data_IF_817148446973
#
_entry.id   IF_817148446973
#
_cell.length_a   1.000
_cell.length_b   1.000
_cell.length_c   1.000
_cell.angle_alpha   90.00
_cell.angle_beta   90.00
_cell.angle_gamma   90.00
#
_symmetry.space_group_name_H-M   'P 1'
#
loop_
_entity.id
_entity.type
_entity.pdbx_description
1 polymer ?
#
# COMPACT_ATOMS: atom_id res chain seq x y z
N UNK A 1 -70.01 32.72 -46.16
CA UNK A 1 -69.17 32.23 -45.10
C UNK A 1 -68.15 31.28 -45.27
N UNK A 2 -66.91 32.10 -44.78
CA UNK A 2 -66.13 32.04 -45.41
C UNK A 2 -64.50 32.00 -44.08
N UNK A 3 -64.28 30.88 -44.02
CA UNK A 3 -63.47 30.32 -42.93
C UNK A 3 -61.81 30.93 -43.16
N UNK A 4 -61.30 31.42 -42.66
CA UNK A 4 -59.77 32.37 -42.96
C UNK A 4 -58.98 31.23 -42.15
N UNK A 5 -58.20 30.08 -42.91
CA UNK A 5 -57.00 29.48 -42.28
C UNK A 5 -56.04 30.42 -41.57
N UNK A 6 -55.47 30.42 -40.32
CA UNK A 6 -53.94 31.25 -40.17
C UNK A 6 -53.07 29.94 -40.01
N UNK A 7 -51.71 30.09 -40.86
CA UNK A 7 -50.74 29.26 -40.82
C UNK A 7 -50.19 29.62 -39.60
N UNK A 8 -49.93 28.36 -38.76
CA UNK A 8 -48.98 28.70 -37.81
C UNK A 8 -47.45 28.57 -37.67
N UNK A 9 -47.01 29.87 -37.66
CA UNK A 9 -45.51 29.70 -38.27
C UNK A 9 -44.79 28.74 -36.85
N UNK A 10 -44.39 27.97 -37.36
CA UNK A 10 -43.20 27.00 -36.58
C UNK A 10 -42.28 27.62 -35.51
N UNK A 11 -42.14 28.39 -34.47
CA UNK A 11 -40.66 29.10 -33.92
C UNK A 11 -39.87 28.20 -33.45
N UNK A 12 -39.40 27.75 -34.14
CA UNK A 12 -37.66 26.33 -33.92
C UNK A 12 -36.96 27.27 -32.88
N UNK A 13 -37.58 27.40 -31.31
CA UNK A 13 -36.17 27.83 -30.51
C UNK A 13 -35.27 26.79 -30.46
N UNK A 14 -34.24 27.71 -30.92
CA UNK A 14 -32.59 26.95 -30.86
C UNK A 14 -32.35 27.07 -29.34
N UNK A 15 -32.34 25.85 -28.57
CA UNK A 15 -31.77 26.47 -27.23
C UNK A 15 -29.97 26.23 -27.13
N UNK A 16 -29.28 27.39 -27.47
CA UNK A 16 -28.03 27.24 -27.10
C UNK A 16 -27.66 26.89 -26.04
N UNK A 17 -27.82 25.84 -25.42
CA UNK A 17 -26.85 25.12 -23.97
C UNK A 17 -25.46 25.67 -24.27
N UNK A 18 -25.00 26.81 -23.63
CA UNK A 18 -23.58 27.09 -23.07
C UNK A 18 -23.14 26.62 -22.12
N UNK A 19 -22.65 25.46 -22.55
CA UNK A 19 -21.93 24.87 -21.05
C UNK A 19 -20.70 25.43 -21.05
N UNK A 20 -21.05 26.50 -19.93
CA UNK A 20 -20.03 27.32 -19.28
C UNK A 20 -19.04 26.04 -18.53
N UNK A 21 -18.40 25.44 -18.72
CA UNK A 21 -17.14 24.64 -18.24
C UNK A 21 -15.96 25.87 -17.29
N UNK A 22 -16.49 25.61 -16.62
CA UNK A 22 -16.17 26.28 -15.15
C UNK A 22 -14.57 25.15 -15.10
N UNK A 23 -13.88 25.62 -15.30
CA UNK A 23 -12.18 25.00 -15.20
C UNK A 23 -11.94 25.22 -13.64
N UNK A 24 -12.43 23.82 -13.22
CA UNK A 24 -11.95 23.81 -11.54
C UNK A 24 -10.79 23.41 -11.59
N UNK A 25 -9.45 24.63 -12.27
CA UNK A 25 -8.01 24.43 -12.04
C UNK A 25 -7.81 23.34 -10.32
N UNK A 26 -7.59 21.98 -10.81
CA UNK A 26 -7.55 21.33 -9.15
C UNK A 26 -5.46 22.62 -9.31
N UNK A 27 -5.80 23.13 -8.49
CA UNK A 27 -4.42 23.70 -7.43
C UNK A 27 -3.78 22.40 -7.62
N UNK A 28 -2.82 22.04 -7.33
CA UNK A 28 -2.23 20.42 -7.07
C UNK A 28 -1.53 21.54 -5.71
N UNK A 29 -1.99 21.89 -4.78
CA UNK A 29 -1.48 22.52 -3.76
C UNK A 29 -0.15 21.01 -2.89
N UNK A 30 1.03 21.46 -2.79
CA UNK A 30 1.93 20.68 -2.34
C UNK A 30 3.46 20.82 -2.98
N UNK A 31 4.49 20.89 -2.03
CA UNK A 31 5.92 21.39 -2.86
C UNK A 31 6.39 20.14 -3.22
N UNK A 32 6.82 20.79 -4.30
CA UNK A 32 7.89 20.05 -5.55
C UNK A 32 9.54 19.82 -5.15
N UNK A 33 9.95 18.58 -4.74
CA UNK A 33 11.53 18.56 -5.30
C UNK A 33 12.13 19.45 -5.99
N UNK A 34 13.34 19.80 -5.85
CA UNK A 34 14.11 20.76 -6.50
C UNK A 34 14.80 20.06 -7.17
N UNK A 35 14.90 18.93 -7.48
CA UNK A 35 15.94 17.55 -8.30
C UNK A 35 17.33 17.24 -7.71
N UNK A 36 17.79 18.19 -6.30
CA UNK A 36 18.72 17.90 -5.68
C UNK A 36 18.27 16.73 -4.52
N UNK A 37 18.94 15.82 -4.80
CA UNK A 37 19.02 14.50 -4.12
C UNK A 37 20.39 14.44 -2.53
N UNK A 38 19.74 14.82 -1.71
CA UNK A 38 20.19 14.07 -0.51
C UNK A 38 19.60 13.26 0.82
N UNK A 39 20.62 12.57 1.25
CA UNK A 39 20.65 11.63 1.95
C UNK A 39 20.34 12.20 3.42
N UNK A 40 19.75 11.93 4.43
CA UNK A 40 19.21 12.32 5.83
C UNK A 40 19.65 11.65 6.76
N UNK A 41 20.03 11.21 7.55
CA UNK A 41 20.43 10.37 8.54
C UNK A 41 19.83 10.67 9.97
N UNK A 42 18.88 9.96 10.33
CA UNK A 42 18.28 10.91 11.69
C UNK A 42 18.58 9.38 12.22
N UNK A 43 18.55 9.80 13.63
CA UNK A 43 18.83 9.00 15.52
C UNK A 43 17.18 9.02 15.58
N UNK A 44 17.44 7.34 15.58
CA UNK A 44 16.03 7.04 16.44
C UNK A 44 16.08 6.23 17.67
N UNK A 45 15.53 5.77 18.46
CA UNK A 45 15.18 4.48 19.49
C UNK A 45 14.83 3.09 18.61
N UNK A 46 14.91 2.21 19.51
CA UNK A 46 14.41 0.65 18.88
C UNK A 46 13.11 0.97 18.59
N UNK A 47 12.82 -0.16 17.55
CA UNK A 47 11.20 -0.08 17.36
C UNK A 47 11.52 -1.61 16.68
N UNK A 48 10.32 -2.11 16.24
CA UNK A 48 10.18 -3.47 16.09
C UNK A 48 8.74 -4.20 15.05
N UNK A 49 8.15 -2.62 15.02
CA UNK A 49 6.83 -2.43 14.09
C UNK A 49 6.76 -0.85 13.00
N UNK A 50 6.74 -1.22 11.88
CA UNK A 50 6.47 0.24 11.01
C UNK A 50 4.88 0.41 10.62
N UNK A 51 4.90 2.10 10.66
CA UNK A 51 3.60 2.38 10.69
C UNK A 51 3.82 3.76 9.63
N UNK A 52 3.67 2.68 7.78
CA UNK A 52 3.77 4.13 7.08
C UNK A 52 3.07 4.35 6.49
N UNK A 53 2.48 5.82 6.13
CA UNK A 53 1.35 6.40 5.37
C UNK A 53 1.99 7.31 4.19
N UNK A 54 1.68 7.36 3.19
CA UNK A 54 1.53 8.01 1.50
C UNK A 54 3.07 7.37 0.58
N UNK A 55 4.10 7.64 0.20
CA UNK A 55 4.50 6.90 -0.83
C UNK A 55 6.24 7.40 -1.04
N UNK A 56 6.69 5.85 0.08
CA UNK A 56 7.45 5.35 0.30
C UNK A 56 8.01 3.96 -0.29
N UNK A 57 9.28 3.93 -0.56
CA UNK A 57 10.31 2.95 -0.83
C UNK A 57 11.07 2.53 0.19
N UNK A 58 10.63 1.46 1.43
CA UNK A 58 11.42 0.93 2.62
C UNK A 58 12.05 0.14 2.28
N UNK A 59 13.21 -0.15 2.69
CA UNK A 59 14.04 -1.07 2.68
C UNK A 59 14.27 -1.07 4.35
N UNK A 60 13.79 -2.58 5.25
CA UNK A 60 14.19 -2.75 6.09
C UNK A 60 14.80 -3.74 6.47
N UNK A 61 16.21 -3.54 7.40
CA UNK A 61 17.16 -4.42 7.27
C UNK A 61 17.45 -4.60 8.57
N UNK A 62 17.89 -6.21 8.97
CA UNK A 62 18.07 -6.13 10.40
C UNK A 62 19.70 -5.84 10.76
N UNK A 63 19.53 -4.87 12.11
CA UNK A 63 20.64 -4.47 12.53
C UNK A 63 19.84 -3.49 14.11
N UNK A 64 21.08 -2.68 14.17
CA UNK A 64 21.07 -1.26 15.35
C UNK A 64 19.86 -0.64 14.65
N UNK A 65 19.10 0.04 15.50
CA UNK A 65 18.43 0.98 14.99
C UNK A 65 18.81 1.77 14.25
N UNK A 66 18.47 2.39 13.12
CA UNK A 66 19.03 3.37 12.21
C UNK A 66 18.11 3.58 11.11
N UNK A 67 17.87 4.68 10.67
CA UNK A 67 16.88 5.52 10.10
C UNK A 67 17.46 6.51 9.09
N UNK A 68 17.75 6.05 7.36
CA UNK A 68 17.98 6.95 6.32
C UNK A 68 17.09 7.21 5.19
N UNK A 69 16.57 8.67 5.18
CA UNK A 69 15.84 8.91 4.08
C UNK A 69 16.46 9.93 2.98
N UNK A 70 16.58 9.67 1.82
CA UNK A 70 16.90 10.20 0.63
C UNK A 70 15.91 10.31 -0.29
N UNK A 71 15.39 11.85 -0.60
CA UNK A 71 14.59 12.25 -1.58
C UNK A 71 15.28 13.66 -2.14
N UNK A 72 14.50 14.42 -2.70
CA UNK A 72 14.83 16.12 -2.54
C UNK A 72 14.95 17.05 -1.67
N UNK A 73 16.53 17.63 -1.26
CA UNK A 73 16.58 18.43 -0.26
C UNK A 73 15.84 19.45 0.42
N UNK A 74 15.23 20.18 -0.50
CA UNK A 74 13.67 20.87 -0.40
C UNK A 74 12.93 19.86 0.90
N UNK A 75 12.50 19.10 0.33
CA UNK A 75 11.39 17.66 0.92
C UNK A 75 11.67 17.01 2.23
N UNK A 76 13.34 17.28 2.52
CA UNK A 76 13.00 16.41 3.90
C UNK A 76 12.69 16.94 5.36
N UNK A 77 12.27 18.54 5.16
CA UNK A 77 12.07 19.15 6.64
C UNK A 77 10.07 18.27 6.24
N UNK A 78 9.77 18.24 5.51
CA UNK A 78 7.87 17.62 5.57
C UNK A 78 7.93 15.49 5.84
N UNK A 79 9.20 15.27 5.34
CA UNK A 79 9.15 13.96 6.14
C UNK A 79 8.84 13.93 7.62
N UNK A 80 8.28 13.49 8.84
CA UNK A 80 8.37 13.27 9.67
C UNK A 80 8.48 11.42 10.06
N UNK A 81 9.19 11.35 11.58
CA UNK A 81 9.48 9.98 12.08
C UNK A 81 9.65 10.25 13.00
N UNK A 82 9.00 9.33 13.72
CA UNK A 82 8.55 9.40 15.07
C UNK A 82 8.44 7.71 15.59
N UNK A 83 9.46 7.64 17.09
CA UNK A 83 9.05 6.20 17.48
C UNK A 83 8.21 6.38 18.72
N UNK A 84 7.02 5.87 18.52
CA UNK A 84 6.26 5.76 19.80
C UNK A 84 6.20 4.05 20.32
N UNK A 85 6.48 3.85 21.30
CA UNK A 85 6.44 2.61 21.90
C UNK A 85 7.48 1.86 21.21
N UNK A 86 7.28 0.43 20.35
CA UNK A 86 7.90 -0.06 20.12
C UNK A 86 7.30 -0.12 18.01
N UNK A 87 6.98 1.38 17.98
CA UNK A 87 6.43 1.79 16.71
C UNK A 87 6.92 2.96 15.82
N UNK A 88 7.45 3.04 14.47
CA UNK A 88 8.34 3.67 13.86
C UNK A 88 7.47 4.08 13.18
N UNK A 89 7.06 5.68 13.22
CA UNK A 89 5.59 6.34 12.43
C UNK A 89 6.41 6.69 11.18
N UNK A 90 6.05 7.23 10.17
CA UNK A 90 6.80 7.69 8.85
C UNK A 90 5.53 8.32 8.08
N UNK A 91 5.68 9.52 8.23
CA UNK A 91 4.18 10.53 7.30
C UNK A 91 4.79 11.64 6.77
N UNK A 92 4.40 11.88 5.88
CA UNK A 92 4.56 13.43 5.19
C UNK A 92 3.51 14.27 6.35
N UNK A 93 3.52 15.76 6.47
CA UNK A 93 3.09 16.09 6.99
C UNK A 93 2.32 17.52 5.72
N UNK A 94 2.96 17.04 4.49
CA UNK A 94 1.69 17.93 3.15
C UNK A 94 1.94 17.37 2.31
N UNK A 95 1.38 17.47 0.83
CA UNK A 95 1.75 16.59 -0.16
C UNK A 95 2.87 17.22 -0.59
N UNK A 96 3.72 16.69 -1.12
CA UNK A 96 5.15 16.65 -1.41
C UNK A 96 5.05 15.87 -2.70
N UNK A 97 5.75 16.47 -4.20
CA UNK A 97 6.37 15.82 -5.34
C UNK A 97 7.36 15.59 -5.09
N UNK A 98 8.06 14.59 -5.16
CA UNK A 98 9.62 14.64 -5.47
C UNK A 98 9.94 13.96 -6.43
N UNK A 99 10.98 14.07 -6.66
CA UNK A 99 11.38 14.51 -8.82
C UNK A 99 11.79 12.64 -8.76
N UNK A 100 12.50 11.80 -7.75
CA UNK A 100 13.16 10.64 -7.73
C UNK A 100 12.45 9.91 -6.72
N UNK A 101 11.23 10.50 -6.15
CA UNK A 101 10.48 9.33 -5.17
C UNK A 101 10.94 9.54 -3.84
N UNK A 102 10.60 8.63 -3.00
CA UNK A 102 11.11 8.81 -1.69
C UNK A 102 11.78 7.80 -0.56
N UNK A 103 13.13 7.52 -1.20
CA UNK A 103 13.68 6.32 -0.36
C UNK A 103 14.13 6.27 1.13
N UNK A 104 13.76 5.29 1.73
CA UNK A 104 13.61 5.00 3.20
C UNK A 104 14.35 3.44 3.27
N UNK A 105 15.99 3.64 4.58
CA UNK A 105 16.41 2.73 4.52
C UNK A 105 16.31 2.48 6.13
N UNK A 106 15.79 1.92 7.08
CA UNK A 106 15.47 1.72 8.24
C UNK A 106 16.41 0.00 8.45
N UNK A 107 16.58 0.05 9.87
CA UNK A 107 17.26 -1.09 10.63
C UNK A 107 16.81 -1.17 11.97
N UNK A 108 16.26 -2.79 12.54
CA UNK A 108 16.05 -2.97 13.63
C UNK A 108 16.20 -4.28 14.02
N UNK A 109 16.42 -5.08 15.49
CA UNK A 109 16.76 -6.15 15.76
C UNK A 109 15.65 -6.85 15.46
N UNK A 110 14.60 -6.54 15.82
CA UNK A 110 12.96 -6.96 15.87
C UNK A 110 12.39 -6.34 15.01
N UNK A 111 11.62 -7.37 14.13
CA UNK A 111 11.02 -7.23 13.38
C UNK A 111 9.64 -8.04 13.39
N UNK A 112 8.61 -7.18 13.98
CA UNK A 112 7.16 -7.73 14.53
C UNK A 112 6.13 -7.27 13.60
N UNK A 113 6.25 -6.39 12.90
CA UNK A 113 5.04 -6.12 11.87
C UNK A 113 4.76 -5.28 10.45
N UNK A 114 4.21 -4.99 10.01
CA UNK A 114 4.47 -3.33 9.42
C UNK A 114 2.79 -3.06 8.80
N UNK A 115 2.34 -1.65 9.17
CA UNK A 115 1.08 -0.96 8.63
C UNK A 115 1.45 -0.21 8.10
N UNK A 116 1.00 -0.35 6.14
CA UNK A 116 1.37 0.63 5.48
C UNK A 116 -0.13 0.96 5.08
N UNK A 117 -0.07 2.04 4.67
CA UNK A 117 -1.03 3.29 3.71
C UNK A 117 -0.97 3.56 2.55
N UNK A 118 -1.45 4.35 1.65
CA UNK A 118 -1.05 4.91 0.03
C UNK A 118 -0.61 3.74 -0.84
N UNK A 119 0.98 4.26 -1.60
CA UNK A 119 1.36 3.91 -2.26
C UNK A 119 3.08 3.80 -1.69
N UNK A 120 2.98 2.36 -1.20
CA UNK A 120 4.07 2.48 -0.01
C UNK A 120 4.89 0.98 -0.93
N UNK A 121 5.93 0.83 -0.89
CA UNK A 121 6.84 -0.18 -1.66
C UNK A 121 7.96 -0.62 -0.37
N UNK A 122 7.72 -1.77 0.46
CA UNK A 122 8.39 -2.29 1.72
C UNK A 122 8.92 -3.40 1.26
N UNK A 123 10.36 -3.61 1.07
CA UNK A 123 11.18 -5.00 0.92
C UNK A 123 11.97 -5.47 2.81
N UNK A 124 11.36 -6.69 3.53
CA UNK A 124 12.05 -6.54 4.79
C UNK A 124 12.45 -8.02 4.66
N UNK A 125 13.86 -8.39 4.32
CA UNK A 125 14.72 -9.56 4.25
C UNK A 125 15.32 -10.03 5.58
N UNK A 126 15.30 -11.21 5.42
CA UNK A 126 15.39 -12.07 6.83
C UNK A 126 15.10 -12.09 7.96
N UNK A 127 13.43 -11.72 8.04
CA UNK A 127 12.67 -11.52 9.05
C UNK A 127 12.60 -13.20 9.97
N UNK A 128 13.42 -13.39 11.18
CA UNK A 128 12.79 -14.20 12.09
C UNK A 128 12.13 -13.60 12.84
N UNK A 129 11.51 -15.02 13.72
CA UNK A 129 10.70 -14.78 15.10
C UNK A 129 9.57 -15.66 15.42
N UNK A 130 8.79 -15.22 16.13
CA UNK A 130 7.43 -15.79 16.10
C UNK A 130 6.40 -15.76 15.44
N UNK A 131 6.10 -14.32 14.77
CA UNK A 131 4.97 -13.78 14.38
C UNK A 131 5.42 -12.23 13.79
N UNK A 132 4.48 -11.71 12.28
CA UNK A 132 4.65 -10.55 11.65
C UNK A 132 3.66 -10.77 11.15
N UNK A 133 2.80 -9.95 11.70
CA UNK A 133 1.39 -8.85 11.52
C UNK A 133 1.99 -7.73 10.23
N UNK A 134 1.40 -7.85 9.30
CA UNK A 134 0.91 -7.19 8.25
C UNK A 134 -0.16 -6.39 7.64
N UNK A 135 -0.76 -5.23 8.11
CA UNK A 135 -1.86 -4.44 7.33
C UNK A 135 -1.21 -3.53 6.60
N UNK A 136 -2.05 -3.81 5.37
CA UNK A 136 -2.19 -3.09 4.20
C UNK A 136 -3.09 -2.11 3.29
N UNK A 137 -2.79 -1.04 3.06
CA UNK A 137 -4.22 -0.20 2.65
C UNK A 137 -4.10 0.74 1.56
N UNK A 138 -4.58 0.63 0.16
CA UNK A 138 -4.43 1.15 -1.34
C UNK A 138 -3.53 0.39 -2.31
N UNK A 139 -2.44 1.05 -2.28
CA UNK A 139 -1.83 0.67 -3.54
C UNK A 139 -0.43 0.05 -3.24
N UNK A 140 -0.09 -0.92 -2.73
CA UNK A 140 1.45 -1.32 -1.71
C UNK A 140 1.46 -2.57 -2.51
N UNK A 141 3.03 -2.53 -2.69
CA UNK A 141 3.78 -3.59 -3.00
C UNK A 141 4.50 -3.81 -1.69
N UNK A 142 4.00 -5.23 -0.99
CA UNK A 142 5.23 -5.78 0.20
C UNK A 142 6.07 -6.57 -0.19
N UNK A 143 7.22 -7.24 -0.01
CA UNK A 143 8.10 -8.28 -0.20
C UNK A 143 8.80 -8.71 1.18
N UNK A 144 8.69 -9.89 1.64
CA UNK A 144 9.16 -10.42 2.98
C UNK A 144 9.92 -11.64 2.60
N UNK A 145 10.90 -11.62 3.00
CA UNK A 145 11.52 -13.02 3.09
C UNK A 145 12.49 -13.20 4.41
N UNK A 146 12.66 -14.68 4.75
CA UNK A 146 12.82 -15.07 5.88
C UNK A 146 12.68 -16.58 6.62
N UNK A 147 12.07 -16.58 7.56
CA UNK A 147 11.78 -17.87 8.67
C UNK A 147 10.63 -17.08 10.17
N UNK A 148 9.70 -17.46 9.75
CA UNK A 148 8.47 -16.52 11.10
C UNK A 148 7.75 -18.49 11.36
N UNK A 149 7.15 -18.18 12.58
CA UNK A 149 6.13 -19.38 12.87
C UNK A 149 4.50 -18.97 12.32
N UNK A 150 4.00 -17.58 12.35
CA UNK A 150 3.22 -16.92 12.14
C UNK A 150 3.56 -15.92 10.84
N UNK A 151 2.87 -15.87 9.67
CA UNK A 151 1.92 -15.09 9.12
C UNK A 151 0.67 -14.02 9.23
N UNK A 152 0.59 -13.36 9.87
CA UNK A 152 -1.15 -12.24 9.57
C UNK A 152 -0.65 -11.60 8.42
N UNK A 153 -1.61 -11.28 7.28
CA UNK A 153 -1.79 -10.57 6.68
C UNK A 153 -3.12 -10.11 6.18
N UNK A 154 -3.55 -8.50 6.45
CA UNK A 154 -5.00 -7.89 6.21
C UNK A 154 -4.16 -6.77 5.06
N UNK A 155 -4.71 -7.01 3.93
CA UNK A 155 -5.03 -6.13 2.43
C UNK A 155 -6.00 -5.77 2.45
N UNK A 156 -5.84 -4.47 1.76
CA UNK A 156 -7.37 -4.03 1.32
C UNK A 156 -7.00 -2.93 0.18
N UNK A 157 -7.50 -2.84 -0.82
CA UNK A 157 -7.48 -2.24 -1.97
C UNK A 157 -6.96 -3.03 -2.99
N UNK A 158 -5.64 -2.89 -3.38
CA UNK A 158 -4.87 -3.25 -4.77
C UNK A 158 -3.19 -3.67 -4.43
N UNK A 159 -3.31 -4.44 -3.62
CA UNK A 159 -2.31 -4.46 -3.05
C UNK A 159 -1.29 -5.70 -3.23
N UNK A 160 -0.40 -6.23 -2.83
CA UNK A 160 0.75 -7.09 -3.75
C UNK A 160 1.54 -7.49 -2.50
N UNK A 161 1.61 -8.58 -2.31
CA UNK A 161 2.47 -9.65 -1.33
C UNK A 161 3.39 -10.41 -1.53
N UNK A 162 4.29 -10.42 -1.97
CA UNK A 162 5.69 -11.35 -2.41
C UNK A 162 6.27 -12.03 -1.13
N UNK A 163 5.44 -12.87 -0.22
CA UNK A 163 6.37 -13.54 0.32
C UNK A 163 6.63 -15.34 0.23
N UNK A 164 7.14 -15.57 -1.38
CA UNK A 164 7.56 -16.53 -0.99
C UNK A 164 9.04 -16.89 -0.79
N UNK A 165 9.69 -16.05 -0.63
CA UNK A 165 11.17 -16.41 0.12
C UNK A 165 10.95 -16.58 1.72
N UNK A 166 9.84 -16.31 2.26
CA UNK A 166 9.34 -16.04 3.51
C UNK A 166 8.43 -17.45 4.01
N UNK A 167 9.27 -18.35 4.97
CA UNK A 167 9.03 -19.86 5.78
C UNK A 167 7.95 -19.34 6.60
N UNK A 168 6.88 -19.87 6.66
CA UNK A 168 5.76 -19.94 7.83
C UNK A 168 5.71 -21.31 8.04
N UNK A 169 5.31 -21.26 8.75
CA UNK A 169 4.20 -22.79 10.02
C UNK A 169 2.88 -22.74 9.50
N UNK A 170 2.38 -21.48 9.87
CA UNK A 170 0.76 -20.77 9.79
C UNK A 170 0.77 -19.39 8.83
N UNK A 171 -0.26 -19.36 8.23
CA UNK A 171 -0.37 -18.46 7.84
C UNK A 171 -1.90 -18.12 7.67
N UNK A 172 -2.23 -16.77 8.15
CA UNK A 172 -3.92 -16.29 7.97
C UNK A 172 -3.80 -14.91 6.92
N UNK A 173 -4.29 -14.32 5.76
CA UNK A 173 -4.22 -14.05 4.73
C UNK A 173 -5.84 -13.70 4.91
N UNK A 174 -6.40 -12.32 4.92
CA UNK A 174 -7.18 -11.27 4.71
C UNK A 174 -7.63 -10.67 3.11
N UNK A 175 -7.76 -10.75 2.62
CA UNK A 175 -8.03 -9.60 1.01
C UNK A 175 -9.71 -9.26 0.83
N UNK A 176 -9.11 -7.51 0.57
CA UNK A 176 -10.12 -6.79 0.40
C UNK A 176 -10.40 -5.70 -0.67
N UNK A 177 -11.09 -6.72 -1.82
CA UNK A 177 -10.50 -5.11 -2.85
C UNK A 177 -9.94 -6.59 -4.58
N UNK A 178 -8.87 -5.90 -4.78
CA UNK A 178 -7.91 -6.91 -5.50
C UNK A 178 -6.43 -6.82 -5.27
N UNK A 179 -6.05 -7.55 -4.62
CA UNK A 179 -4.72 -7.72 -4.18
C UNK A 179 -4.31 -9.37 -3.81
N UNK A 180 -3.66 -9.30 -4.43
CA UNK A 180 -2.72 -10.46 -4.83
C UNK A 180 -1.18 -11.30 -3.87
N UNK A 181 -1.70 -12.01 -3.63
CA UNK A 181 -0.53 -12.80 -2.16
C UNK A 181 0.04 -14.14 -2.88
N UNK A 182 1.59 -14.19 -2.63
CA UNK A 182 2.23 -15.32 -2.60
C UNK A 182 3.10 -15.58 -1.29
N UNK A 183 2.32 -16.79 -0.73
CA UNK A 183 2.83 -17.18 0.62
C UNK A 183 3.99 -18.50 0.15
N UNK A 184 4.44 -18.76 1.25
CA UNK A 184 5.12 -20.82 1.26
C UNK A 184 4.62 -20.91 2.73
N UNK A 185 3.73 -21.69 3.10
CA UNK A 185 3.18 -22.23 4.17
C UNK A 185 3.13 -23.96 4.50
N UNK A 186 3.79 -24.81 5.57
CA UNK A 186 4.42 -25.70 5.74
C UNK A 186 2.87 -26.36 6.89
N UNK A 187 2.29 -25.94 7.80
CA UNK A 187 1.45 -26.61 8.45
C UNK A 187 -0.27 -26.24 8.30
N UNK A 188 -1.02 -24.62 8.52
CA UNK A 188 -1.62 -24.32 8.64
C UNK A 188 -2.09 -22.75 7.89
N UNK A 189 -2.77 -22.81 6.67
CA UNK A 189 -3.15 -21.84 5.85
C UNK A 189 -4.47 -21.33 5.66
N UNK A 190 -4.76 -20.12 6.42
CA UNK A 190 -6.12 -19.65 6.50
C UNK A 190 -6.48 -18.30 5.51
N UNK A 191 -7.62 -18.46 4.51
CA UNK A 191 -7.31 -17.79 3.75
C UNK A 191 -9.09 -16.87 3.31
N UNK A 192 -9.29 -16.20 3.58
CA UNK A 192 -9.80 -15.13 3.31
C UNK A 192 -10.37 -14.06 2.26
N UNK A 193 -10.79 -14.37 1.13
CA UNK A 193 -11.00 -13.10 -0.15
C UNK A 193 -12.77 -12.43 0.05
N UNK A 194 -12.06 -11.23 -0.22
CA UNK A 194 -13.52 -10.72 -0.44
C UNK A 194 -13.53 -8.88 -1.79
N UNK A 195 -13.88 -9.70 -2.58
CA UNK A 195 -13.74 -9.28 -3.96
C UNK A 195 -13.47 -9.73 -5.18
N UNK A 196 -12.24 -9.68 -5.83
CA UNK A 196 -11.17 -10.28 -7.06
C UNK A 196 -10.07 -10.61 -6.95
N UNK A 197 -9.36 -10.42 -5.66
CA UNK A 197 -8.35 -11.14 -5.15
C UNK A 197 -7.76 -12.36 -5.19
N UNK A 198 -6.23 -12.59 -5.61
CA UNK A 198 -5.71 -13.77 -5.79
C UNK A 198 -4.83 -14.36 -4.79
N UNK A 199 -4.86 -15.71 -4.25
CA UNK A 199 -3.71 -16.39 -2.95
C UNK A 199 -3.42 -17.52 -4.01
N UNK A 200 -1.82 -17.32 -4.08
CA UNK A 200 -1.11 -18.16 -4.67
C UNK A 200 0.07 -18.50 -3.17
N UNK A 201 -0.13 -20.45 -2.85
CA UNK A 201 0.85 -20.60 -1.68
C UNK A 201 1.38 -21.70 -2.15
N UNK A 202 2.84 -21.96 -2.10
CA UNK A 202 3.53 -23.37 -1.86
C UNK A 202 3.60 -23.98 -0.51
N UNK A 203 4.14 -25.56 -0.70
CA UNK A 203 3.77 -25.98 0.38
C UNK A 203 2.85 -26.84 0.50
N UNK A 204 2.70 -27.63 1.64
CA UNK A 204 2.13 -28.97 2.03
C UNK A 204 1.27 -28.45 3.36
N UNK A 205 0.67 -27.44 3.17
CA UNK A 205 -0.57 -27.61 5.28
C UNK A 205 -1.37 -28.31 5.01
N UNK A 206 -1.34 -29.04 6.30
CA UNK A 206 -2.02 -29.98 6.53
C UNK A 206 -3.69 -29.78 7.00
N UNK A 207 -3.64 -28.21 7.47
CA UNK A 207 -4.63 -27.82 7.20
C UNK A 207 -5.18 -26.47 6.49
N UNK A 208 -6.16 -26.15 5.85
CA UNK A 208 -6.31 -25.24 4.69
C UNK A 208 -7.88 -25.00 4.83
N UNK A 209 -8.34 -23.81 5.36
CA UNK A 209 -9.33 -22.94 5.45
C UNK A 209 -9.73 -21.82 4.59
N UNK A 210 -10.84 -21.77 4.04
CA UNK A 210 -10.90 -21.58 2.27
C UNK A 210 -12.10 -20.53 2.94
N UNK A 211 -12.61 -19.07 2.71
CA UNK A 211 -13.45 -18.70 2.87
C UNK A 211 -13.54 -17.15 1.56
N UNK A 212 -14.12 -17.68 0.12
CA UNK A 212 -14.35 -16.26 -1.12
C UNK A 212 -15.61 -16.08 -0.93
N UNK A 213 -15.59 -14.54 -1.46
CA UNK A 213 -16.69 -13.99 -1.47
C UNK A 213 -16.16 -12.98 -3.01
N UNK A 214 -17.11 -13.37 -3.91
CA UNK A 214 -16.87 -12.43 -5.29
C UNK A 214 -15.88 -13.46 -6.42
N UNK A 215 -15.51 -13.17 -7.31
CA UNK A 215 -14.55 -13.63 -8.35
C UNK A 215 -12.69 -14.04 -7.43
N UNK A 216 -12.46 -13.81 -6.30
CA UNK A 216 -11.70 -14.13 -5.89
C UNK A 216 -11.03 -16.20 -5.78
N UNK A 217 -9.56 -15.84 -5.94
CA UNK A 217 -9.16 -17.27 -6.17
C UNK A 217 -7.89 -17.73 -5.23
N UNK A 218 -7.58 -18.98 -5.13
CA UNK A 218 -6.88 -19.61 -4.47
C UNK A 218 -5.99 -20.42 -5.59
N UNK A 219 -4.68 -20.77 -5.11
CA UNK A 219 -3.97 -21.57 -5.91
C UNK A 219 -3.08 -22.35 -4.97
N UNK A 220 -2.64 -23.41 -5.28
CA UNK A 220 -1.52 -23.96 -5.30
C UNK A 220 -0.40 -23.68 -6.33
N UNK A 221 0.75 -23.59 -5.95
CA UNK A 221 1.98 -24.00 -6.59
C UNK A 221 2.93 -25.02 -6.25
N UNK A 222 3.23 -25.72 -7.38
CA UNK A 222 4.32 -26.84 -7.21
C UNK A 222 5.63 -26.27 -6.96
#
# INVERSE_FOLDING_TARGET
MGRRHIPMKKITALFFAACIIVGVGCHWVGVRGNGHLKTDQRTISAFATVDASGTFTIEWRNGPPALSITTDENLLPYIDNQVSGATLHLHTRENIWPTHGIKVVISSPTRTGAKISGAVKLIANQISGPRFALESTGASEVKLDGNIDELLAEMTGASELTASGLQTKTTEISTTGASDAEIVVSETLKVAITGAGKVSYTGNPKTIEKHITGAGSIRHKD
#
